data_IF_747549606394
#
_entry.id   IF_747549606394
#
_cell.length_a   1.000
_cell.length_b   1.000
_cell.length_c   1.000
_cell.angle_alpha   90.00
_cell.angle_beta   90.00
_cell.angle_gamma   90.00
#
_symmetry.space_group_name_H-M   'P 1'
#
loop_
_entity.id
_entity.type
_entity.pdbx_description
1 polymer ?
#
# COMPACT_ATOMS: atom_id res chain seq x y z
N UNK A 1 9.43 13.52 -3.68
CA UNK A 1 8.48 12.44 -3.22
C UNK A 1 7.03 12.84 -3.46
N UNK A 2 6.00 12.35 -4.43
CA UNK A 2 4.93 12.45 -4.38
C UNK A 2 3.43 11.34 -3.58
N UNK A 3 2.20 12.15 -3.59
CA UNK A 3 1.60 10.77 -3.08
C UNK A 3 -0.04 11.14 -4.19
N UNK A 4 -0.53 9.49 -3.88
CA UNK A 4 -1.70 9.52 -3.96
C UNK A 4 -2.95 10.00 -3.48
N UNK A 5 -3.57 10.67 -3.80
CA UNK A 5 -4.62 11.50 -3.09
C UNK A 5 -6.15 10.88 -4.09
N UNK A 6 -7.09 10.32 -3.66
CA UNK A 6 -8.35 10.17 -4.51
C UNK A 6 -8.11 9.33 -5.62
N UNK A 7 -7.23 8.57 -6.07
CA UNK A 7 -6.73 8.39 -6.88
C UNK A 7 -5.91 8.76 -8.27
N UNK A 8 -5.50 10.50 -7.61
CA UNK A 8 -4.80 11.83 -8.19
C UNK A 8 -3.38 11.72 -7.98
N UNK A 9 -2.65 11.40 -9.05
CA UNK A 9 -1.09 11.96 -8.34
C UNK A 9 -0.79 13.15 -8.26
N UNK A 10 -0.03 13.83 -7.03
CA UNK A 10 -0.21 15.22 -6.49
C UNK A 10 1.42 15.16 -6.13
N UNK A 11 2.31 16.33 -6.54
CA UNK A 11 3.97 16.01 -6.26
C UNK A 11 3.92 16.89 -4.93
N UNK A 12 3.15 17.14 -4.67
CA UNK A 12 3.22 17.70 -3.08
C UNK A 12 3.97 17.20 -1.92
N UNK A 13 5.17 17.50 -1.15
CA UNK A 13 5.35 16.97 -0.11
C UNK A 13 4.96 16.82 1.15
N UNK A 14 4.99 15.87 1.89
CA UNK A 14 4.19 15.27 3.36
C UNK A 14 4.17 16.39 3.94
N UNK A 15 3.17 17.00 4.71
CA UNK A 15 2.63 17.76 5.55
C UNK A 15 3.21 17.03 6.74
N UNK A 16 4.82 18.11 7.14
CA UNK A 16 5.59 17.84 8.13
C UNK A 16 5.23 18.65 9.60
N UNK A 17 4.43 19.64 9.20
CA UNK A 17 3.80 20.60 9.94
C UNK A 17 2.95 19.79 11.31
N UNK A 18 2.04 19.26 10.82
CA UNK A 18 1.24 18.42 11.95
C UNK A 18 2.25 17.26 12.93
N UNK A 19 3.32 16.95 12.27
CA UNK A 19 4.32 15.75 12.82
C UNK A 19 5.56 16.19 13.64
N UNK A 20 6.12 17.59 13.85
CA UNK A 20 6.78 18.22 14.40
C UNK A 20 7.84 18.03 13.79
N UNK A 21 8.09 17.83 12.40
CA UNK A 21 9.09 18.07 11.49
C UNK A 21 9.50 16.38 11.54
N UNK A 22 8.86 15.13 11.77
CA UNK A 22 8.92 14.02 11.49
C UNK A 22 8.56 13.75 10.37
N UNK A 23 9.15 12.63 9.62
CA UNK A 23 8.72 12.01 8.02
C UNK A 23 7.89 10.94 8.90
N UNK A 24 6.54 11.14 8.49
CA UNK A 24 5.48 10.12 8.70
C UNK A 24 4.85 9.21 7.44
N UNK A 25 5.62 8.30 7.51
CA UNK A 25 5.25 7.11 6.09
C UNK A 25 3.51 6.96 6.35
N UNK A 26 3.04 6.96 5.39
CA UNK A 26 1.77 6.61 5.46
C UNK A 26 1.45 5.23 5.78
N UNK A 27 0.88 4.48 6.21
CA UNK A 27 0.70 2.97 6.66
C UNK A 27 -0.02 2.20 5.23
N UNK A 28 1.08 1.22 5.05
CA UNK A 28 0.75 0.48 3.91
C UNK A 28 -0.52 0.12 3.58
N UNK A 29 -1.71 0.75 2.69
CA UNK A 29 -2.81 -0.20 2.55
C UNK A 29 -3.27 -0.98 2.06
N UNK A 30 -2.74 -1.92 1.76
CA UNK A 30 -2.88 -3.49 1.82
C UNK A 30 -2.26 -4.55 2.67
N UNK A 31 -2.92 -5.23 3.32
CA UNK A 31 -2.42 -6.04 4.18
C UNK A 31 -2.79 -7.84 4.55
N UNK A 32 -3.80 -7.95 2.87
CA UNK A 32 -3.84 -9.11 3.09
C UNK A 32 -3.10 -10.52 2.71
N UNK A 33 -3.57 -11.57 3.02
CA UNK A 33 -2.70 -12.83 2.85
C UNK A 33 -3.27 -13.49 1.52
N UNK A 34 -1.64 -14.10 1.08
CA UNK A 34 -1.99 -15.25 0.42
C UNK A 34 -2.33 -16.98 1.28
N UNK A 35 -3.00 -17.58 1.20
CA UNK A 35 -3.49 -18.70 2.24
C UNK A 35 -3.70 -19.98 0.71
N UNK A 36 -3.83 -21.00 1.73
CA UNK A 36 -3.69 -22.73 0.76
C UNK A 36 -5.36 -23.11 1.64
N UNK A 37 -5.82 -22.75 2.34
CA UNK A 37 -7.56 -23.02 3.11
C UNK A 37 -8.45 -22.70 2.01
N UNK A 38 -9.42 -23.64 2.29
CA UNK A 38 -10.22 -23.89 1.03
C UNK A 38 -11.23 -22.56 0.48
N UNK A 39 -11.45 -21.50 1.51
CA UNK A 39 -11.93 -20.61 1.80
C UNK A 39 -11.45 -19.18 1.66
N UNK A 40 -10.00 -19.22 1.26
CA UNK A 40 -9.30 -17.93 1.28
C UNK A 40 -9.55 -17.19 0.26
N UNK A 41 -9.82 -15.63 0.74
CA UNK A 41 -10.28 -14.40 -0.80
C UNK A 41 -9.05 -14.87 -1.26
N UNK A 42 -7.43 -15.33 -1.56
CA UNK A 42 -6.79 -15.17 -2.17
C UNK A 42 -6.19 -16.32 -1.78
N UNK A 43 -6.84 -17.50 -3.01
CA UNK A 43 -5.74 -18.77 -2.90
C UNK A 43 -4.83 -18.91 -3.22
N UNK A 44 -3.48 -19.68 -3.00
CA UNK A 44 -2.27 -20.16 -3.72
C UNK A 44 -2.29 -20.65 -4.92
N UNK A 45 -2.47 -20.16 -5.77
CA UNK A 45 -2.46 -20.55 -7.53
C UNK A 45 -1.28 -20.00 -8.08
N UNK A 46 -1.08 -20.87 -9.26
CA UNK A 46 0.09 -20.50 -9.99
C UNK A 46 -0.31 -19.87 -11.34
N UNK A 47 0.61 -19.48 -11.23
CA UNK A 47 0.25 -17.66 -12.68
C UNK A 47 -0.86 -16.62 -12.02
N UNK A 48 -1.13 -16.36 -10.72
CA UNK A 48 -2.11 -15.44 -10.52
C UNK A 48 -1.38 -14.18 -10.12
N UNK A 49 -0.43 -14.69 -9.10
CA UNK A 49 0.05 -13.62 -8.21
C UNK A 49 1.27 -12.51 -8.99
N UNK A 50 1.51 -11.50 -8.89
CA UNK A 50 2.47 -10.91 -9.66
C UNK A 50 3.45 -9.99 -8.51
N UNK A 51 4.90 -9.96 -8.52
CA UNK A 51 5.48 -9.28 -7.48
C UNK A 51 5.92 -8.07 -8.33
N UNK A 52 5.62 -6.71 -7.89
CA UNK A 52 5.96 -5.56 -8.44
C UNK A 52 7.72 -5.27 -7.45
N UNK A 53 9.01 -4.59 -8.08
CA UNK A 53 9.86 -4.31 -7.11
C UNK A 53 10.65 -3.08 -7.31
#
# INVERSE_FOLDING_TARGET
MGLLVDGQWQDKWYDTKSTGGKFKRQESAFRNWISADADAEFPAEKGRYHLYV
#
